data_IF_121605725646
#
_entry.id   IF_121605725646
#
_cell.length_a   1.000
_cell.length_b   1.000
_cell.length_c   1.000
_cell.angle_alpha   90.00
_cell.angle_beta   90.00
_cell.angle_gamma   90.00
#
_symmetry.space_group_name_H-M   'P 1'
#
loop_
_entity.id
_entity.type
_entity.pdbx_description
1 polymer ?
#
# COMPACT_ATOMS: atom_id res chain seq x y z
N UNK A 1 42.06 -78.63 -2.94
CA UNK A 1 42.81 -78.46 -1.52
C UNK A 1 41.10 -78.59 -0.33
N UNK A 2 40.38 -79.40 0.39
CA UNK A 2 39.37 -80.06 0.34
C UNK A 2 38.72 -79.24 1.51
N UNK A 3 37.46 -79.34 1.97
CA UNK A 3 36.82 -79.42 2.81
C UNK A 3 35.11 -79.75 2.63
N UNK A 4 34.61 -80.74 2.98
CA UNK A 4 33.15 -80.79 2.07
C UNK A 4 32.08 -81.56 3.22
N UNK A 5 30.93 -81.14 2.42
CA UNK A 5 29.36 -81.92 2.72
C UNK A 5 29.12 -82.26 4.45
N UNK A 6 27.60 -81.95 4.27
CA UNK A 6 26.44 -82.58 4.78
C UNK A 6 25.04 -82.55 4.40
N UNK A 7 24.58 -82.75 3.25
CA UNK A 7 23.39 -83.86 3.83
C UNK A 7 22.14 -83.33 4.35
N UNK A 8 21.08 -83.96 4.38
CA UNK A 8 20.09 -84.34 3.77
C UNK A 8 18.57 -84.23 3.46
N UNK A 9 18.04 -84.47 1.98
CA UNK A 9 17.12 -85.35 1.99
C UNK A 9 15.85 -84.76 1.74
N UNK A 10 15.20 -84.74 0.84
CA UNK A 10 13.29 -85.31 0.93
C UNK A 10 12.27 -85.23 1.99
N UNK A 11 11.48 -84.51 1.41
CA UNK A 11 10.07 -84.82 1.00
C UNK A 11 9.17 -84.11 0.34
N UNK A 12 8.08 -84.46 -0.37
CA UNK A 12 6.89 -84.14 -1.55
C UNK A 12 5.95 -84.37 0.37
N UNK A 13 4.99 -83.07 0.27
CA UNK A 13 3.82 -82.97 0.23
C UNK A 13 2.90 -82.36 0.20
N UNK A 14 2.02 -82.67 -0.84
CA UNK A 14 1.02 -81.62 -1.29
C UNK A 14 -0.01 -81.43 -0.76
N UNK A 15 -0.10 -79.74 0.23
CA UNK A 15 -0.94 -79.26 0.46
C UNK A 15 -2.38 -78.33 -0.24
N UNK A 16 -3.48 -79.00 -0.51
CA UNK A 16 -4.34 -78.19 -0.95
C UNK A 16 -4.79 -76.88 -0.45
N UNK A 17 -4.56 -76.00 -0.78
CA UNK A 17 -4.78 -74.21 -0.56
C UNK A 17 -5.47 -73.70 -1.16
N UNK A 18 -6.99 -73.69 -0.73
CA UNK A 18 -7.82 -72.71 -1.34
C UNK A 18 -7.72 -71.47 -1.17
N UNK A 19 -7.18 -70.75 -2.16
CA UNK A 19 -7.29 -68.76 -2.24
C UNK A 19 -8.73 -68.68 -2.42
N UNK A 20 -9.46 -68.10 -1.16
CA UNK A 20 -10.02 -67.18 -1.33
C UNK A 20 -9.80 -66.01 -1.85
N UNK A 21 -9.94 -65.95 -3.04
CA UNK A 21 -10.24 -64.30 -3.47
C UNK A 21 -10.55 -63.73 -2.72
N UNK A 22 -10.11 -62.69 -2.18
CA UNK A 22 -10.27 -61.43 -1.09
C UNK A 22 -10.46 -60.12 -2.25
N UNK A 23 -11.59 -59.65 -2.09
CA UNK A 23 -11.96 -58.48 -3.30
C UNK A 23 -11.05 -57.36 -1.88
N UNK A 24 -10.57 -56.42 -3.31
CA UNK A 24 -9.17 -55.09 -2.50
C UNK A 24 -10.36 -54.08 -1.67
N UNK A 25 -9.95 -53.36 -0.79
CA UNK A 25 -10.77 -52.93 -0.30
C UNK A 25 -11.34 -51.58 -0.89
N UNK A 26 -12.34 -51.42 -1.08
CA UNK A 26 -12.82 -49.74 -1.91
C UNK A 26 -11.97 -48.68 -1.15
N UNK A 27 -11.70 -47.57 -2.15
CA UNK A 27 -10.74 -46.49 -1.61
C UNK A 27 -11.55 -45.60 -0.38
N UNK A 28 -11.89 -45.30 0.36
CA UNK A 28 -12.19 -44.28 1.58
C UNK A 28 -12.46 -42.91 0.54
N UNK A 29 -14.04 -42.87 -0.16
CA UNK A 29 -14.24 -41.40 -0.55
C UNK A 29 -13.71 -40.71 0.84
N UNK A 30 -12.57 -39.89 0.74
CA UNK A 30 -12.12 -38.42 1.01
C UNK A 30 -13.34 -37.55 0.45
N UNK A 31 -14.78 -37.53 1.43
CA UNK A 31 -15.40 -36.23 1.35
C UNK A 31 -14.52 -35.27 0.92
N UNK A 32 -15.26 -34.86 -0.23
CA UNK A 32 -14.70 -33.80 -0.84
C UNK A 32 -15.45 -32.29 -0.08
N UNK A 33 -14.90 -31.86 0.27
CA UNK A 33 -14.99 -30.69 1.32
C UNK A 33 -16.12 -29.58 0.55
N UNK A 34 -17.39 -29.24 1.00
CA UNK A 34 -18.29 -28.45 0.22
C UNK A 34 -17.17 -27.20 -0.49
N UNK A 35 -17.58 -27.09 -1.61
CA UNK A 35 -17.12 -26.06 -2.24
C UNK A 35 -17.61 -24.50 -2.07
N UNK A 36 -17.32 -23.90 -1.21
CA UNK A 36 -17.73 -22.58 -1.00
C UNK A 36 -18.63 -21.62 -1.62
N UNK A 37 -19.28 -22.05 -2.62
CA UNK A 37 -20.23 -21.59 -3.56
C UNK A 37 -21.42 -20.85 -3.23
N UNK A 38 -21.86 -21.16 -1.94
CA UNK A 38 -23.34 -20.81 -1.84
C UNK A 38 -23.58 -19.45 -0.81
N UNK A 39 -21.94 -18.82 -0.52
CA UNK A 39 -22.18 -17.89 -0.11
C UNK A 39 -22.08 -16.65 -0.24
N UNK A 40 -20.96 -16.40 -1.76
CA UNK A 40 -20.86 -15.41 -2.35
C UNK A 40 -21.46 -15.49 -3.86
N UNK A 41 -22.53 -14.05 -3.70
CA UNK A 41 -23.63 -14.17 -4.72
C UNK A 41 -22.74 -13.24 -5.72
N UNK A 42 -22.04 -14.09 -6.75
CA UNK A 42 -21.26 -13.46 -8.18
C UNK A 42 -22.11 -12.11 -8.67
N UNK A 43 -23.23 -12.53 -8.63
CA UNK A 43 -23.88 -11.64 -9.90
C UNK A 43 -24.47 -10.07 -9.05
N UNK A 44 -24.06 -10.15 -7.89
CA UNK A 44 -23.80 -8.58 -7.61
C UNK A 44 -22.49 -7.56 -7.90
N UNK A 45 -23.14 -6.78 -8.85
CA UNK A 45 -21.92 -6.04 -9.76
C UNK A 45 -20.69 -5.44 -8.59
N UNK A 46 -19.33 -5.63 -8.83
CA UNK A 46 -17.97 -5.02 -8.22
C UNK A 46 -17.92 -3.37 -8.99
N UNK A 47 -17.77 -2.72 -7.86
CA UNK A 47 -17.60 -0.94 -8.63
C UNK A 47 -16.41 -1.26 -9.07
N UNK A 48 -16.53 0.48 -9.83
CA UNK A 48 -15.01 0.16 -10.49
C UNK A 48 -13.54 -0.21 -10.51
N UNK A 49 -13.29 0.02 -9.10
CA UNK A 49 -12.25 -0.59 -8.65
C UNK A 49 -12.05 -1.98 -8.98
N UNK A 50 -12.80 -2.82 -8.15
CA UNK A 50 -13.06 -4.31 -8.08
C UNK A 50 -13.65 -4.62 -9.27
N UNK A 51 -13.98 -3.86 -9.96
CA UNK A 51 -14.26 -4.99 -11.45
C UNK A 51 -12.98 -5.01 -12.37
N UNK A 52 -12.26 -4.40 -12.25
CA UNK A 52 -10.39 -5.16 -12.85
C UNK A 52 -10.23 -6.09 -12.37
N UNK A 53 -10.41 -6.74 -11.02
CA UNK A 53 -10.71 -7.99 -10.78
C UNK A 53 -10.94 -9.04 -11.89
N UNK A 54 -11.90 -8.91 -13.02
CA UNK A 54 -12.12 -9.95 -14.19
C UNK A 54 -11.13 -10.14 -14.94
N UNK A 55 -10.03 -9.13 -15.13
CA UNK A 55 -8.92 -9.30 -16.20
C UNK A 55 -7.85 -10.46 -15.79
N UNK A 56 -7.30 -11.02 -16.04
CA UNK A 56 -6.65 -12.20 -15.90
C UNK A 56 -5.08 -11.78 -15.03
N UNK A 57 -4.30 -10.58 -15.79
CA UNK A 57 -3.50 -10.33 -14.58
C UNK A 57 -3.37 -9.99 -13.08
N UNK A 58 -5.01 -9.76 -12.91
CA UNK A 58 -5.05 -9.43 -11.41
C UNK A 58 -5.36 -10.65 -10.75
N UNK A 59 -6.05 -11.94 -11.02
CA UNK A 59 -5.95 -13.19 -10.46
C UNK A 59 -4.03 -13.91 -10.70
N UNK A 60 -3.56 -13.39 -11.87
CA UNK A 60 -2.04 -13.60 -12.10
C UNK A 60 -1.19 -12.80 -10.89
N UNK A 61 -1.45 -12.01 -10.36
CA UNK A 61 -0.85 -11.44 -9.65
C UNK A 61 -0.59 -12.02 -7.89
N UNK A 62 -2.01 -12.21 -7.78
CA UNK A 62 -2.09 -12.73 -6.45
C UNK A 62 -1.65 -14.69 -6.49
N UNK A 63 -1.67 -15.28 -7.33
CA UNK A 63 -1.03 -16.38 -7.49
C UNK A 63 0.48 -16.45 -7.57
N UNK A 64 0.95 -15.58 -8.46
CA UNK A 64 2.71 -15.49 -8.83
C UNK A 64 2.85 -14.94 -7.41
N UNK A 65 1.99 -13.78 -7.00
CA UNK A 65 2.68 -13.38 -5.74
C UNK A 65 2.60 -14.29 -4.44
N UNK A 66 2.14 -15.37 -4.85
CA UNK A 66 1.86 -16.57 -3.51
C UNK A 66 0.97 -16.31 -2.36
N UNK A 67 -0.31 -15.12 -2.88
CA UNK A 67 -1.05 -15.06 -1.88
C UNK A 67 -2.57 -15.67 -2.18
N UNK A 68 -2.46 -17.00 -2.84
CA UNK A 68 -3.54 -17.35 -3.11
C UNK A 68 -3.99 -18.03 -1.96
N UNK A 69 -3.23 -18.65 -0.88
CA UNK A 69 -3.66 -18.71 0.32
C UNK A 69 -4.55 -18.23 1.45
N UNK A 70 -3.97 -16.78 1.20
CA UNK A 70 -4.65 -15.87 2.29
C UNK A 70 -6.23 -15.18 1.94
N UNK A 71 -6.06 -15.40 0.43
CA UNK A 71 -7.66 -15.00 -0.98
C UNK A 71 -8.33 -16.19 -0.30
N UNK A 72 -8.03 -17.29 -0.10
CA UNK A 72 -9.11 -18.46 -0.75
C UNK A 72 -9.70 -18.98 0.65
N UNK A 73 -8.97 -18.95 1.91
CA UNK A 73 -8.54 -19.15 3.45
C UNK A 73 -9.38 -17.55 3.77
N UNK A 74 -9.41 -16.49 3.40
CA UNK A 74 -10.87 -15.49 3.81
C UNK A 74 -11.85 -15.89 2.90
N UNK A 75 -12.00 -16.05 2.26
CA UNK A 75 -13.41 -16.30 1.62
C UNK A 75 -13.92 -17.39 1.99
N UNK A 76 -13.07 -18.70 2.23
CA UNK A 76 -13.85 -19.84 3.28
C UNK A 76 -14.20 -19.65 4.38
N UNK A 77 -13.70 -18.87 5.39
CA UNK A 77 -13.69 -18.63 6.72
C UNK A 77 -14.72 -17.19 6.81
N UNK A 78 -15.05 -16.58 6.03
CA UNK A 78 -16.16 -15.34 6.03
C UNK A 78 -17.31 -16.49 5.54
N UNK A 79 -17.43 -17.40 5.04
CA UNK A 79 -18.80 -18.35 4.51
C UNK A 79 -19.06 -18.40 6.02
N UNK A 80 -18.27 -18.65 6.77
CA UNK A 80 -18.14 -19.98 8.25
C UNK A 80 -18.79 -18.83 9.45
N UNK A 81 -18.30 -17.95 9.21
CA UNK A 81 -18.62 -16.90 10.23
C UNK A 81 -20.38 -16.83 10.55
N UNK A 82 -20.37 -17.36 12.05
CA UNK A 82 -21.82 -17.22 12.43
C UNK A 82 -22.16 -15.87 12.63
N UNK A 83 -21.60 -14.49 13.05
CA UNK A 83 -22.22 -13.22 13.47
C UNK A 83 -21.41 -12.47 12.95
N UNK A 84 -21.99 -11.16 13.21
CA UNK A 84 -21.20 -9.65 12.61
C UNK A 84 -20.05 -9.98 13.38
N UNK A 85 -20.17 -10.09 14.59
CA UNK A 85 -18.70 -9.81 15.33
C UNK A 85 -17.55 -10.75 15.32
N UNK A 86 -18.45 -12.33 14.57
CA UNK A 86 -17.44 -13.17 14.14
C UNK A 86 -16.49 -12.54 13.27
N UNK A 87 -17.26 -12.00 12.08
CA UNK A 87 -17.06 -11.73 10.63
C UNK A 87 -15.77 -10.21 11.21
N UNK A 88 -16.17 -9.25 11.65
CA UNK A 88 -15.32 -8.62 12.08
C UNK A 88 -14.02 -8.73 12.68
N UNK A 89 -13.64 -9.75 13.68
CA UNK A 89 -12.80 -10.23 14.03
C UNK A 89 -11.93 -11.03 13.11
N UNK A 90 -12.70 -11.67 12.21
CA UNK A 90 -12.10 -12.40 10.70
C UNK A 90 -11.39 -11.20 10.05
N UNK A 91 -11.94 -10.82 10.00
CA UNK A 91 -11.64 -9.04 8.85
C UNK A 91 -10.87 -8.62 9.61
N UNK A 92 -10.58 -8.05 11.10
CA UNK A 92 -9.51 -7.55 11.59
C UNK A 92 -8.21 -8.67 11.87
N UNK A 93 -8.04 -9.70 11.60
CA UNK A 93 -7.16 -10.72 12.18
C UNK A 93 -6.53 -11.17 10.52
N UNK A 94 -7.29 -11.35 9.12
CA UNK A 94 -7.33 -11.40 7.75
C UNK A 94 -6.20 -10.43 7.29
N UNK A 95 -6.73 -8.94 7.38
CA UNK A 95 -6.13 -7.91 7.22
C UNK A 95 -4.67 -7.52 7.83
N UNK A 96 -4.44 -7.64 9.24
CA UNK A 96 -3.44 -8.24 9.80
C UNK A 96 -2.23 -8.78 8.96
N UNK A 97 -2.78 -10.33 8.75
CA UNK A 97 -2.25 -11.40 8.02
C UNK A 97 -1.54 -10.69 7.26
N UNK A 98 -2.32 -10.32 6.14
CA UNK A 98 -2.21 -9.66 5.00
C UNK A 98 -1.29 -8.55 5.13
N UNK A 99 -1.47 -7.69 5.45
CA UNK A 99 0.16 -6.28 5.54
C UNK A 99 1.37 -7.33 6.23
N UNK A 100 1.27 -7.89 7.20
CA UNK A 100 2.58 -8.41 7.83
C UNK A 100 3.00 -9.42 6.48
N UNK A 101 2.04 -10.02 5.83
CA UNK A 101 3.11 -11.20 4.87
C UNK A 101 3.60 -9.99 3.74
N UNK A 102 3.00 -9.09 3.50
CA UNK A 102 3.48 -8.21 2.18
C UNK A 102 4.84 -7.86 3.02
N UNK A 103 4.88 -7.39 3.77
CA UNK A 103 5.64 -6.99 4.37
C UNK A 103 7.24 -8.18 4.65
N UNK A 104 6.85 -9.01 5.05
CA UNK A 104 7.76 -9.89 5.46
C UNK A 104 8.24 -10.72 3.87
N UNK A 105 7.52 -10.73 2.96
CA UNK A 105 7.90 -10.57 1.58
C UNK A 105 8.80 -9.87 1.02
N UNK A 106 8.54 -8.69 0.72
CA UNK A 106 9.45 -7.67 0.25
C UNK A 106 10.29 -7.43 1.01
N UNK A 107 10.93 -7.90 2.39
CA UNK A 107 11.62 -7.93 3.24
C UNK A 107 12.66 -9.35 3.06
N UNK A 108 11.86 -10.09 2.29
CA UNK A 108 12.89 -11.37 1.92
C UNK A 108 13.41 -12.54 3.33
N UNK A 109 11.75 -12.17 4.31
CA UNK A 109 11.68 -13.36 5.61
C UNK A 109 11.16 -13.71 5.34
N UNK A 110 10.28 -14.18 4.38
CA UNK A 110 9.83 -15.40 3.84
C UNK A 110 9.42 -15.58 2.42
N UNK A 111 9.77 -16.79 1.62
CA UNK A 111 10.00 -17.10 0.07
C UNK A 111 8.61 -17.19 -0.49
N UNK A 112 7.80 -16.78 -1.00
CA UNK A 112 6.71 -16.89 -1.95
C UNK A 112 6.55 -16.13 -3.32
N UNK A 113 5.59 -17.27 -3.79
CA UNK A 113 5.26 -16.81 -5.44
C UNK A 113 6.74 -16.83 -6.49
N UNK A 114 6.63 -16.57 -7.71
CA UNK A 114 7.50 -16.17 -8.39
C UNK A 114 7.62 -14.99 -8.81
N UNK A 115 6.92 -13.85 -8.49
CA UNK A 115 6.91 -12.00 -8.87
C UNK A 115 8.19 -12.13 -7.83
N UNK A 116 8.97 -11.20 -7.86
CA UNK A 116 10.14 -10.73 -7.17
C UNK A 116 9.01 -9.89 -6.46
N UNK A 117 10.51 -10.26 -4.94
CA UNK A 117 9.97 -9.94 -3.56
C UNK A 117 9.55 -8.35 -3.24
N UNK A 118 9.74 -7.58 -3.95
CA UNK A 118 10.07 -6.04 -3.58
C UNK A 118 8.40 -5.72 -4.12
N UNK A 119 7.98 -6.55 -4.91
CA UNK A 119 6.56 -6.30 -5.67
C UNK A 119 4.97 -5.71 -4.60
N UNK A 120 4.46 -4.72 -5.15
CA UNK A 120 3.84 -4.23 -4.31
C UNK A 120 2.32 -4.49 -4.89
N UNK A 121 2.42 -5.29 -6.32
CA UNK A 121 1.11 -5.74 -6.79
C UNK A 121 0.21 -7.24 -6.10
N UNK A 122 0.60 -7.97 -5.88
CA UNK A 122 0.21 -8.77 -4.96
C UNK A 122 -0.41 -8.56 -3.41
N UNK A 123 -0.18 -7.41 -2.65
CA UNK A 123 -0.75 -7.12 -1.85
C UNK A 123 -2.13 -6.68 -1.95
N UNK A 124 -1.89 -5.39 -2.86
CA UNK A 124 -3.00 -4.66 -3.43
C UNK A 124 -4.28 -5.52 -4.17
N UNK A 125 -4.00 -6.71 -5.01
CA UNK A 125 -4.93 -7.27 -6.03
C UNK A 125 -5.59 -8.62 -4.88
N UNK A 126 -4.97 -8.89 -3.84
CA UNK A 126 -4.75 -9.67 -2.94
C UNK A 126 -6.10 -9.17 -1.70
N UNK A 127 -6.09 -7.19 -1.61
CA UNK A 127 -7.10 -7.11 -0.98
C UNK A 127 -7.93 -6.92 -2.06
N UNK A 128 -7.96 -6.19 -2.44
CA UNK A 128 -9.47 -5.79 -3.73
C UNK A 128 -9.84 -7.33 -3.95
N UNK A 129 -9.46 -8.44 -3.95
CA UNK A 129 -10.00 -9.57 -4.16
C UNK A 129 -10.81 -9.51 -2.60
N UNK A 130 -9.88 -9.55 -1.35
CA UNK A 130 -11.23 -9.73 -0.58
C UNK A 130 -12.20 -8.96 0.37
N UNK A 131 -11.89 -7.76 -0.70
CA UNK A 131 -12.79 -6.51 -0.64
C UNK A 131 -14.27 -7.14 -1.27
N UNK A 132 -13.94 -7.50 -2.86
CA UNK A 132 -15.20 -8.10 -3.57
C UNK A 132 -15.78 -8.86 -3.03
N UNK A 133 -15.05 -10.11 -2.07
CA UNK A 133 -15.68 -11.46 -1.58
C UNK A 133 -16.26 -10.60 0.12
N UNK A 134 -16.34 -9.61 0.25
CA UNK A 134 -17.38 -8.58 1.46
C UNK A 134 -18.66 -8.05 0.99
N UNK A 135 -17.71 -7.92 -0.79
CA UNK A 135 -19.42 -7.20 -1.37
C UNK A 135 -20.33 -8.18 -1.44
N UNK A 136 -20.06 -9.13 -1.88
CA UNK A 136 -20.53 -10.08 -2.26
C UNK A 136 -21.30 -11.19 -1.46
N UNK A 137 -21.05 -11.05 -0.27
CA UNK A 137 -21.17 -12.19 1.05
C UNK A 137 -22.40 -12.35 1.38
N UNK A 138 -23.41 -13.37 1.18
CA UNK A 138 -24.70 -13.38 2.15
C UNK A 138 -24.36 -14.21 3.18
N UNK A 139 -24.57 -13.49 4.13
CA UNK A 139 -24.42 -14.36 5.29
C UNK A 139 -25.24 -15.18 6.09
N UNK A 140 -25.49 -15.86 6.72
CA UNK A 140 -26.66 -16.84 6.79
C UNK A 140 -27.40 -16.22 8.21
N UNK A 141 -26.74 -14.85 8.85
CA UNK A 141 -27.71 -13.91 9.52
C UNK A 141 -27.32 -12.79 9.05
N UNK A 142 -28.31 -12.05 10.02
CA UNK A 142 -28.62 -10.28 9.32
C UNK A 142 -27.45 -9.59 9.46
N UNK A 143 -26.98 -8.71 8.18
CA UNK A 143 -25.47 -8.14 8.01
C UNK A 143 -26.29 -6.50 7.52
N UNK A 144 -26.52 -5.60 7.84
CA UNK A 144 -26.87 -4.01 7.23
C UNK A 144 -25.77 -3.52 6.38
N UNK A 145 -25.94 -3.06 5.61
CA UNK A 145 -25.31 -2.27 4.43
C UNK A 145 -24.34 -1.33 5.49
N UNK A 146 -24.26 -0.88 6.53
CA UNK A 146 -23.43 0.21 7.13
C UNK A 146 -22.29 -1.51 7.53
N UNK A 147 -23.01 -1.79 8.06
CA UNK A 147 -21.80 -3.32 9.04
C UNK A 147 -21.22 -3.81 7.44
N UNK A 148 -21.12 -3.78 6.81
CA UNK A 148 -20.74 -4.37 5.43
C UNK A 148 -19.75 -3.11 5.22
N UNK A 149 -20.08 -1.79 5.07
CA UNK A 149 -19.39 -0.95 4.47
C UNK A 149 -18.18 -1.06 6.14
N UNK A 150 -18.57 -0.98 7.01
CA UNK A 150 -17.23 -0.64 8.12
C UNK A 150 -16.28 -1.94 8.20
N UNK A 151 -16.98 -3.40 7.98
CA UNK A 151 -15.71 -4.63 7.82
C UNK A 151 -14.95 -4.22 6.34
N UNK A 152 -15.34 -4.09 5.11
CA UNK A 152 -14.79 -3.06 4.08
C UNK A 152 -13.91 -2.09 4.21
N UNK A 153 -14.11 -0.84 5.16
CA UNK A 153 -12.98 -0.10 5.49
C UNK A 153 -12.53 -0.80 6.47
N UNK A 154 -12.35 -1.83 7.41
CA UNK A 154 -11.36 -2.19 8.25
C UNK A 154 -10.65 -3.12 7.66
N UNK A 155 -11.04 -3.60 6.80
CA UNK A 155 -10.34 -4.38 5.57
C UNK A 155 -9.41 -3.61 5.02
N UNK A 156 -9.91 -2.60 4.75
CA UNK A 156 -8.61 -1.41 3.57
C UNK A 156 -7.55 -0.69 4.63
N UNK A 157 -7.80 -0.37 5.68
CA UNK A 157 -7.50 0.55 6.65
C UNK A 157 -6.20 -0.86 7.13
N UNK A 158 -6.51 -1.50 7.74
CA UNK A 158 -5.66 -2.48 8.57
C UNK A 158 -4.55 -3.13 7.62
N UNK A 159 -5.54 -3.56 6.12
CA UNK A 159 -3.98 -4.53 5.10
C UNK A 159 -3.60 -3.51 4.60
N UNK A 160 -3.36 -1.87 4.82
CA UNK A 160 -2.08 -0.86 4.44
C UNK A 160 -1.80 -0.46 5.53
N UNK A 161 -1.54 -1.57 6.95
CA UNK A 161 -0.43 -1.10 7.86
C UNK A 161 -0.75 0.26 8.98
N UNK A 162 -1.66 0.83 8.36
CA UNK A 162 -2.28 2.20 9.35
C UNK A 162 -3.15 1.76 10.75
N UNK A 163 -2.75 0.63 11.32
CA UNK A 163 -2.91 0.14 12.45
C UNK A 163 -2.01 -0.74 13.01
N UNK A 164 -1.11 -0.97 12.20
CA UNK A 164 0.31 -1.25 12.97
C UNK A 164 1.28 -0.72 12.41
N UNK A 165 1.39 0.47 12.78
CA UNK A 165 2.87 1.21 13.02
C UNK A 165 3.11 1.27 14.83
N UNK A 166 3.87 0.72 14.72
CA UNK A 166 4.76 0.55 16.26
C UNK A 166 6.16 0.75 16.38
N UNK A 167 5.79 2.27 17.17
CA UNK A 167 6.87 3.46 17.39
C UNK A 167 7.59 3.11 18.66
N UNK A 168 7.32 2.01 19.15
CA UNK A 168 8.08 0.92 20.63
C UNK A 168 9.96 0.80 19.85
N UNK A 169 10.90 1.34 20.77
CA UNK A 169 12.39 0.72 20.21
C UNK A 169 12.97 1.11 21.60
N UNK A 170 14.76 0.83 21.00
CA UNK A 170 15.02 0.62 21.98
C UNK A 170 15.62 2.29 22.10
N UNK A 171 15.79 2.95 23.70
CA UNK A 171 16.50 4.07 23.73
C UNK A 171 17.55 4.83 23.05
N UNK A 172 17.41 5.61 22.00
CA UNK A 172 17.82 6.30 21.44
C UNK A 172 18.06 6.43 19.96
N UNK A 173 16.49 5.53 19.52
CA UNK A 173 16.06 5.22 18.23
C UNK A 173 15.47 6.38 18.01
N UNK A 174 15.71 6.64 16.56
CA UNK A 174 14.89 8.21 15.82
C UNK A 174 13.99 7.26 15.55
N UNK A 175 12.67 7.73 15.80
CA UNK A 175 11.12 7.24 14.89
C UNK A 175 10.66 8.01 13.73
N UNK A 176 10.85 7.27 12.42
CA UNK A 176 10.36 7.71 11.32
C UNK A 176 9.06 7.26 10.46
N UNK A 177 8.11 7.88 10.17
CA UNK A 177 7.22 7.19 9.44
C UNK A 177 7.48 7.80 8.08
N UNK A 178 7.12 7.05 6.92
CA UNK A 178 6.81 6.97 5.72
C UNK A 178 5.45 6.19 5.32
N UNK A 179 4.94 7.04 4.63
CA UNK A 179 3.39 6.58 3.47
C UNK A 179 3.95 6.67 2.23
N UNK A 180 3.36 5.77 1.48
CA UNK A 180 3.16 5.09 0.28
C UNK A 180 1.72 5.44 -0.20
N UNK A 181 1.73 5.39 -1.44
CA UNK A 181 0.39 4.78 -2.40
C UNK A 181 0.12 3.64 -2.51
N UNK A 182 -1.07 3.02 -3.16
CA UNK A 182 -1.18 2.11 -3.96
C UNK A 182 -1.07 1.71 -5.30
N UNK A 183 -1.18 1.10 -6.36
CA UNK A 183 -1.23 0.85 -7.64
C UNK A 183 -2.48 2.03 -8.60
N UNK A 184 -2.19 2.54 -9.51
CA UNK A 184 -3.01 3.72 -10.03
C UNK A 184 -3.21 3.54 -11.28
N UNK A 185 -3.86 4.09 -12.05
CA UNK A 185 -4.30 3.93 -13.63
C UNK A 185 -4.11 2.59 -13.94
N UNK A 186 -4.51 1.90 -13.45
CA UNK A 186 -5.53 -0.06 -13.49
C UNK A 186 -6.29 0.26 -15.58
N UNK A 187 -6.88 1.28 -15.50
CA UNK A 187 -7.55 1.68 -16.67
C UNK A 187 -6.53 1.47 -18.12
N UNK A 188 -5.01 2.10 -17.50
CA UNK A 188 -4.63 2.40 -18.96
C UNK A 188 -3.20 1.25 -18.93
N UNK A 189 -2.98 0.56 -17.70
CA UNK A 189 -2.29 -0.84 -17.73
C UNK A 189 -2.25 -1.49 -16.33
N UNK A 190 -2.69 -2.39 -16.44
CA UNK A 190 -3.16 -3.10 -14.94
C UNK A 190 -2.05 -3.52 -14.38
N UNK A 191 -1.13 -3.90 -15.22
CA UNK A 191 0.06 -3.96 -14.82
C UNK A 191 1.24 -3.01 -13.83
N UNK A 192 0.75 -1.71 -13.73
CA UNK A 192 1.23 -1.01 -12.81
C UNK A 192 1.32 -0.98 -11.45
N UNK A 193 2.80 -0.99 -11.34
CA UNK A 193 3.21 -1.07 -9.78
C UNK A 193 3.32 0.24 -8.91
N UNK A 194 3.36 0.33 -8.18
CA UNK A 194 3.83 2.03 -7.49
C UNK A 194 4.90 1.90 -6.64
N UNK A 195 6.08 2.48 -6.65
CA UNK A 195 7.38 2.79 -6.41
C UNK A 195 7.40 2.86 -5.11
N UNK A 196 6.34 4.00 -4.88
CA UNK A 196 6.29 4.07 -3.01
C UNK A 196 5.81 3.45 -2.33
N UNK A 197 4.41 2.50 -3.11
CA UNK A 197 3.96 1.53 -2.14
C UNK A 197 4.72 0.42 -1.99
N UNK A 198 5.88 -0.43 -3.42
CA UNK A 198 7.18 -0.99 -2.85
C UNK A 198 7.77 -0.65 -1.96
N UNK A 199 8.35 1.33 -1.66
CA UNK A 199 9.02 1.39 -0.77
C UNK A 199 8.66 1.22 0.70
N UNK A 200 7.46 1.62 1.09
CA UNK A 200 6.29 1.32 2.39
C UNK A 200 6.73 -0.51 2.80
N UNK A 201 6.32 -0.97 1.61
CA UNK A 201 6.56 -2.38 2.41
C UNK A 201 8.28 -2.85 2.74
N UNK A 202 9.01 -2.80 1.83
CA UNK A 202 10.27 -3.06 2.09
C UNK A 202 11.06 -2.43 3.02
N UNK A 203 10.42 -0.98 3.70
CA UNK A 203 10.96 -0.42 5.00
C UNK A 203 10.15 -0.63 6.40
N UNK A 204 9.07 -0.84 6.47
CA UNK A 204 8.68 -1.07 7.27
C UNK A 204 9.22 -2.00 8.74
N UNK A 205 9.01 -1.29 9.67
CA UNK A 205 9.47 -1.87 10.97
C UNK A 205 11.11 -2.04 10.72
N UNK A 206 11.59 -1.56 9.79
CA UNK A 206 12.89 -1.62 9.87
C UNK A 206 14.04 -0.89 10.57
N UNK A 207 14.84 -1.49 10.74
CA UNK A 207 16.22 -0.64 11.42
C UNK A 207 17.21 -0.22 10.70
N UNK A 208 17.44 1.11 10.29
CA UNK A 208 18.61 1.92 9.34
C UNK A 208 19.73 2.33 10.60
N UNK A 209 20.69 2.29 9.88
CA UNK A 209 21.73 2.74 11.07
C UNK A 209 21.75 4.31 10.09
N UNK A 210 22.29 5.45 10.93
CA UNK A 210 22.52 6.45 10.44
C UNK A 210 23.67 7.48 11.62
N UNK A 211 24.19 8.52 10.51
CA UNK A 211 25.45 8.93 11.39
C UNK A 211 24.82 9.30 12.83
N UNK A 212 23.35 9.84 13.34
CA UNK A 212 22.94 10.37 14.39
C UNK A 212 22.59 9.08 15.65
N UNK A 213 22.56 7.86 14.91
CA UNK A 213 21.89 7.00 15.55
C UNK A 213 21.25 5.60 15.10
N UNK A 214 20.61 5.06 15.24
CA UNK A 214 19.51 3.71 14.90
C UNK A 214 18.54 4.99 14.65
N UNK A 215 17.57 4.50 13.41
CA UNK A 215 16.34 4.77 12.89
C UNK A 215 15.34 3.74 12.64
N UNK A 216 14.30 3.89 13.30
CA UNK A 216 13.20 2.73 13.26
C UNK A 216 12.37 3.49 11.97
N UNK A 217 11.88 2.82 10.94
CA UNK A 217 10.89 3.40 10.10
C UNK A 217 9.50 2.52 9.94
N UNK A 218 8.71 3.00 10.58
CA UNK A 218 7.61 2.54 10.45
C UNK A 218 6.34 2.56 9.09
N UNK A 219 5.94 2.49 8.29
CA UNK A 219 4.77 2.99 7.28
C UNK A 219 3.61 2.63 7.54
N UNK A 220 2.55 3.10 6.40
CA UNK A 220 1.38 3.39 6.00
C UNK A 220 1.21 3.32 4.65
N UNK A 221 0.20 2.68 3.76
CA UNK A 221 -0.23 2.54 2.51
C UNK A 221 -1.11 3.73 2.38
N UNK A 222 -1.79 4.55 1.24
CA UNK A 222 -2.87 4.90 1.30
C UNK A 222 -3.64 4.56 -0.04
N UNK A 223 -4.84 4.66 -0.32
CA UNK A 223 -5.81 4.47 -1.03
C UNK A 223 -5.57 5.58 -2.24
N UNK A 224 -5.53 5.62 -3.78
CA UNK A 224 -5.54 6.39 -4.79
C UNK A 224 -7.16 6.83 -4.84
N UNK A 225 -7.79 7.04 -3.95
CA UNK A 225 -9.40 7.48 -3.82
C UNK A 225 -9.57 8.56 -2.89
N UNK A 226 -10.26 9.68 -3.61
CA UNK A 226 -10.71 10.93 -2.73
C UNK A 226 -11.81 10.59 -2.02
N UNK A 227 -12.50 9.54 -1.41
CA UNK A 227 -13.53 9.69 -0.82
C UNK A 227 -12.17 9.36 0.29
N UNK A 228 -11.75 8.52 0.72
CA UNK A 228 -10.70 8.02 1.70
C UNK A 228 -10.19 9.10 2.44
N UNK A 229 -9.71 10.17 1.70
CA UNK A 229 -8.54 11.31 1.92
C UNK A 229 -9.59 12.16 2.75
N UNK A 230 -10.87 13.03 2.21
CA UNK A 230 -12.58 13.47 2.41
C UNK A 230 -12.30 12.87 3.79
N UNK A 231 -12.70 11.37 4.09
CA UNK A 231 -12.71 11.11 5.46
C UNK A 231 -12.22 11.07 6.49
N UNK A 232 -10.67 11.63 6.30
CA UNK A 232 -9.58 11.90 7.24
C UNK A 232 -9.04 10.58 7.43
N UNK A 233 -9.17 10.08 6.32
CA UNK A 233 -8.23 8.98 6.55
C UNK A 233 -6.22 9.26 6.55
N UNK A 234 -5.58 10.09 5.86
CA UNK A 234 -4.59 10.43 6.64
C UNK A 234 -4.40 10.82 8.00
N UNK A 235 -5.16 11.88 8.30
CA UNK A 235 -4.93 12.47 9.64
C UNK A 235 -5.30 11.10 11.02
N UNK A 236 -6.50 10.22 10.66
CA UNK A 236 -6.95 8.97 11.53
C UNK A 236 -5.34 8.27 11.72
N UNK A 237 -4.42 8.25 10.31
CA UNK A 237 -3.41 7.34 10.79
C UNK A 237 -2.36 8.27 11.21
N UNK A 238 -2.07 9.54 11.52
CA UNK A 238 -0.98 9.58 11.29
C UNK A 238 -1.11 11.10 12.68
N UNK A 239 -2.02 11.43 13.39
CA UNK A 239 -2.12 12.13 14.39
C UNK A 239 -1.55 11.10 15.25
N UNK A 240 -2.05 10.06 15.76
CA UNK A 240 -1.77 8.97 16.63
C UNK A 240 0.12 9.29 16.26
N UNK A 241 0.63 9.24 15.77
CA UNK A 241 2.20 9.43 15.95
C UNK A 241 2.72 10.63 16.15
N UNK A 242 1.93 11.84 15.59
CA UNK A 242 2.82 13.43 15.67
C UNK A 242 2.33 13.29 17.50
N UNK A 243 1.43 12.85 17.93
CA UNK A 243 0.85 13.43 19.69
C UNK A 243 1.09 12.17 20.69
N UNK A 244 1.30 11.47 20.26
CA UNK A 244 1.57 10.14 20.98
C UNK A 244 2.23 10.15 21.95
N UNK A 245 2.70 9.15 22.79
CA UNK A 245 3.67 9.14 23.75
C UNK A 245 5.11 8.89 23.30
N UNK A 246 4.60 8.17 21.72
CA UNK A 246 6.04 7.52 21.65
C UNK A 246 5.86 8.24 20.17
N UNK A 247 5.82 9.23 20.00
CA UNK A 247 5.77 10.19 18.95
C UNK A 247 7.29 10.13 17.85
N UNK A 248 7.21 10.41 16.89
CA UNK A 248 8.00 10.60 15.73
C UNK A 248 9.09 11.41 15.62
N UNK A 249 9.98 11.45 15.04
CA UNK A 249 11.05 12.36 15.22
C UNK A 249 11.30 13.32 13.68
N UNK A 250 10.64 12.16 13.24
CA UNK A 250 10.32 12.78 11.04
C UNK A 250 9.55 12.11 10.47
N UNK A 251 8.46 12.69 9.61
CA UNK A 251 7.63 12.14 8.30
C UNK A 251 8.10 11.84 6.95
N UNK A 252 7.92 11.41 6.02
CA UNK A 252 8.15 12.07 4.50
C UNK A 252 6.73 11.43 3.97
N UNK A 253 6.45 11.65 3.29
CA UNK A 253 5.02 10.80 2.62
C UNK A 253 5.76 10.76 0.90
N UNK A 254 5.36 9.63 0.55
CA UNK A 254 6.16 9.51 -0.96
C UNK A 254 5.22 8.82 -1.81
N UNK A 255 5.59 9.17 -2.71
CA UNK A 255 4.29 9.17 -3.78
C UNK A 255 5.27 8.95 -5.27
N UNK A 256 5.08 8.28 -6.77
CA UNK A 256 5.54 8.74 -7.64
C UNK A 256 5.18 9.85 -8.75
N UNK A 257 6.35 10.20 -8.88
CA UNK A 257 6.41 11.18 -9.46
C UNK A 257 6.71 11.55 -10.86
N UNK A 258 7.79 12.24 -11.61
CA UNK A 258 8.17 11.87 -13.02
C UNK A 258 9.19 11.34 -13.42
N UNK A 259 9.56 11.30 -14.47
CA UNK A 259 10.54 10.00 -15.32
C UNK A 259 11.82 10.69 -14.59
N UNK A 260 12.84 9.53 -14.08
CA UNK A 260 14.17 9.91 -14.40
C UNK A 260 14.81 11.13 -12.87
N UNK A 261 13.84 10.98 -11.93
CA UNK A 261 14.31 11.94 -11.18
C UNK A 261 13.57 12.23 -9.51
N UNK A 262 14.29 12.08 -8.53
CA UNK A 262 13.65 12.53 -7.21
C UNK A 262 13.00 13.98 -6.91
N UNK A 263 12.31 14.32 -6.88
CA UNK A 263 11.66 15.61 -6.28
C UNK A 263 11.64 15.66 -4.81
N UNK A 264 12.06 17.03 -3.89
CA UNK A 264 11.76 17.07 -2.94
C UNK A 264 10.95 18.07 -2.47
N UNK A 265 9.80 17.53 -2.73
CA UNK A 265 8.85 19.03 -3.02
C UNK A 265 8.53 20.33 -1.36
N UNK A 266 8.71 21.26 -1.65
CA UNK A 266 9.23 22.45 -0.68
C UNK A 266 7.49 23.35 -0.62
N UNK A 267 6.63 22.90 -1.59
CA UNK A 267 5.40 23.35 -1.16
C UNK A 267 3.97 22.56 -1.48
N UNK A 268 2.79 22.76 -0.66
CA UNK A 268 1.58 21.53 -1.21
C UNK A 268 0.62 22.55 -1.25
N UNK A 269 0.04 22.67 -2.15
CA UNK A 269 -1.02 22.93 -2.15
C UNK A 269 -2.91 22.72 -1.67
N UNK A 270 -3.68 23.58 -1.39
CA UNK A 270 -4.77 22.89 -0.93
C UNK A 270 -5.70 22.72 -1.81
N UNK A 271 -5.41 22.51 -3.32
CA UNK A 271 -6.34 22.29 -4.48
C UNK A 271 -6.66 20.62 -5.17
N UNK A 272 -7.13 20.49 -6.13
CA UNK A 272 -7.58 19.81 -6.34
C UNK A 272 -7.82 19.95 -7.95
N UNK A 273 -7.20 19.39 -8.97
CA UNK A 273 -7.48 19.75 -10.42
C UNK A 273 -8.74 18.76 -11.33
N UNK A 274 -9.44 18.05 -10.47
CA UNK A 274 -10.34 17.09 -11.06
C UNK A 274 -9.90 16.08 -11.73
N UNK A 275 -8.61 15.15 -11.43
CA UNK A 275 -8.13 13.98 -12.44
C UNK A 275 -8.97 12.42 -11.35
N UNK A 276 -9.36 11.70 -12.14
CA UNK A 276 -9.74 10.64 -11.69
C UNK A 276 -9.47 9.61 -10.92
N UNK A 277 -9.88 9.54 -9.96
CA UNK A 277 -9.28 7.95 -8.74
C UNK A 277 -9.56 6.84 -9.56
N UNK A 278 -9.01 5.92 -8.42
CA UNK A 278 -9.34 4.21 -9.04
C UNK A 278 -10.63 4.19 -8.81
N UNK A 279 -11.31 4.92 -8.11
CA UNK A 279 -12.83 4.55 -8.25
C UNK A 279 -13.52 5.15 -9.45
N UNK A 280 -12.96 5.52 -10.30
CA UNK A 280 -13.10 6.60 -11.72
C UNK A 280 -13.88 8.13 -11.32
N UNK A 281 -13.93 8.22 -9.92
CA UNK A 281 -14.50 9.47 -9.66
C UNK A 281 -13.06 10.78 -9.75
N UNK A 282 -13.41 11.93 -9.77
CA UNK A 282 -13.15 13.12 -10.06
C UNK A 282 -13.99 14.27 -9.02
N UNK A 283 -12.43 15.06 -8.52
CA UNK A 283 -12.81 16.39 -7.87
C UNK A 283 -12.27 17.04 -8.32
N UNK A 284 -13.15 18.03 -8.73
CA UNK A 284 -12.29 19.77 -8.62
C UNK A 284 -12.81 20.73 -7.69
N UNK A 285 -11.97 21.33 -7.13
CA UNK A 285 -11.92 22.10 -6.58
C UNK A 285 -11.08 22.43 -4.77
N UNK A 286 -11.52 23.24 -3.90
CA UNK A 286 -10.60 22.94 -2.34
C UNK A 286 -10.55 21.87 -1.88
N UNK A 287 -9.24 21.36 -1.37
CA UNK A 287 -9.23 20.32 -0.78
C UNK A 287 -10.33 20.45 0.80
N UNK A 288 -10.70 19.76 0.59
CA UNK A 288 -12.05 19.67 2.03
C UNK A 288 -11.31 18.63 3.32
N UNK A 289 -11.66 19.40 4.56
CA UNK A 289 -10.68 19.39 5.61
C UNK A 289 -12.01 18.70 6.63
N UNK A 290 -12.19 17.46 6.72
CA UNK A 290 -13.01 17.23 7.60
C UNK A 290 -13.15 17.58 9.10
N UNK A 291 -14.29 18.05 9.47
CA UNK A 291 -14.93 18.56 10.99
C UNK A 291 -14.37 17.44 11.82
N UNK A 292 -13.56 18.38 13.17
CA UNK A 292 -13.25 17.46 13.90
C UNK A 292 -11.90 17.11 14.02
N UNK A 293 -11.05 16.82 12.41
CA UNK A 293 -9.41 17.33 12.49
C UNK A 293 -8.87 18.48 13.22
N UNK A 294 -7.86 18.36 13.86
CA UNK A 294 -6.49 19.27 14.31
C UNK A 294 -6.31 19.76 13.00
N UNK A 295 -6.74 21.52 12.53
CA UNK A 295 -6.04 22.01 11.44
C UNK A 295 -5.50 23.07 11.92
N UNK A 296 -5.17 23.92 10.92
CA UNK A 296 -4.90 25.65 11.15
C UNK A 296 -5.86 26.44 10.68
N UNK A 297 -6.88 27.24 11.44
CA UNK A 297 -7.68 27.71 10.70
C UNK A 297 -7.44 29.77 10.82
N UNK A 298 -7.88 30.15 9.96
CA UNK A 298 -8.10 29.81 8.36
C UNK A 298 -7.31 28.75 7.49
N UNK A 299 -7.98 27.51 7.15
CA UNK A 299 -7.32 26.74 6.28
C UNK A 299 -6.70 27.28 5.68
N UNK A 300 -5.07 27.22 5.23
CA UNK A 300 -3.99 28.35 4.28
C UNK A 300 -4.06 27.39 2.95
N UNK A 301 -3.70 28.22 1.89
CA UNK A 301 -3.62 27.65 0.63
C UNK A 301 -2.33 26.73 0.74
N UNK A 302 -1.49 27.24 1.30
CA UNK A 302 0.21 26.47 1.01
C UNK A 302 0.42 25.97 2.47
N UNK A 303 1.05 25.02 2.38
CA UNK A 303 1.70 24.56 3.06
C UNK A 303 3.34 24.22 2.84
N UNK A 304 4.26 24.06 3.80
CA UNK A 304 5.72 23.80 3.23
C UNK A 304 6.37 23.06 3.94
N UNK A 305 7.05 22.24 3.81
CA UNK A 305 8.13 21.12 4.00
C UNK A 305 8.92 21.71 4.58
N UNK A 306 9.67 20.89 6.39
CA UNK A 306 10.85 21.06 7.04
C UNK A 306 11.77 20.47 7.17
N UNK A 307 11.54 18.81 5.95
CA UNK A 307 12.85 18.34 5.56
C UNK A 307 14.01 19.04 5.22
N UNK A 308 15.35 18.60 5.55
CA UNK A 308 16.44 19.52 5.56
C UNK A 308 16.85 18.90 3.92
N UNK A 309 16.21 19.62 2.54
CA UNK A 309 16.61 19.44 1.43
C UNK A 309 17.69 19.50 1.04
N UNK A 310 18.28 20.73 1.52
CA UNK A 310 19.38 20.76 0.91
C UNK A 310 20.62 19.66 1.20
N UNK A 311 20.27 19.22 2.37
CA UNK A 311 21.49 17.85 2.96
C UNK A 311 20.95 16.66 2.33
N UNK A 312 19.59 16.57 1.90
CA UNK A 312 19.48 15.32 1.06
C UNK A 312 19.73 15.11 0.09
N UNK A 313 19.65 16.71 -1.26
CA UNK A 313 19.73 16.20 -2.33
C UNK A 313 21.47 16.67 -2.41
N UNK A 314 21.75 16.94 -1.41
CA UNK A 314 23.68 17.01 -1.42
C UNK A 314 24.59 15.94 -2.13
N UNK A 315 24.66 16.00 -3.47
CA UNK A 315 25.41 14.40 -3.96
C UNK A 315 24.65 12.96 -4.37
N UNK A 316 25.12 12.40 -4.65
CA UNK A 316 24.48 11.22 -4.68
C UNK A 316 24.30 10.10 -3.68
N UNK A 317 23.08 9.52 -3.79
CA UNK A 317 22.15 9.07 -2.91
C UNK A 317 21.75 7.68 -3.51
N UNK A 318 21.67 7.81 -5.24
CA UNK A 318 21.90 6.39 -5.92
C UNK A 318 21.73 6.84 -7.96
N UNK A 319 21.10 6.26 -8.39
CA UNK A 319 21.11 6.77 -9.94
C UNK A 319 20.54 7.61 -9.53
N UNK A 320 19.38 8.02 -9.60
CA UNK A 320 18.52 9.30 -10.10
C UNK A 320 18.99 10.64 -10.01
N UNK A 321 18.84 11.69 -10.30
CA UNK A 321 19.38 12.89 -9.37
C UNK A 321 18.28 13.32 -8.35
N UNK A 322 18.50 13.56 -7.59
CA UNK A 322 17.63 14.38 -6.59
C UNK A 322 17.38 16.16 -6.90
N UNK A 323 16.26 16.63 -6.87
CA UNK A 323 15.78 18.09 -6.94
C UNK A 323 15.52 18.68 -6.07
N UNK A 324 15.45 19.55 -5.35
CA UNK A 324 14.38 20.40 -4.37
C UNK A 324 13.74 21.01 -5.49
N UNK A 325 12.38 20.65 -5.60
CA UNK A 325 11.55 21.38 -6.29
C UNK A 325 10.62 22.41 -5.82
N UNK A 326 10.76 23.67 -5.84
CA UNK A 326 10.36 24.83 -5.38
C UNK A 326 9.18 25.27 -6.32
N UNK A 327 8.82 24.89 -7.20
CA UNK A 327 7.94 25.27 -8.41
C UNK A 327 6.06 24.85 -7.78
N UNK A 328 5.75 25.68 -8.20
CA UNK A 328 4.15 25.53 -7.88
C UNK A 328 3.52 26.59 -9.03
N UNK A 329 2.15 26.10 -8.90
CA UNK A 329 1.13 26.88 -9.83
C UNK A 329 -0.02 27.69 -9.05
N UNK A 330 -0.34 28.77 -9.52
CA UNK A 330 -1.22 29.82 -8.35
C UNK A 330 -2.01 30.26 -9.18
N UNK A 331 -3.13 31.15 -8.68
CA UNK A 331 -4.24 32.05 -8.99
C UNK A 331 -3.52 33.50 -8.02
N UNK A 332 -4.37 34.65 -8.49
CA UNK A 332 -4.55 35.65 -7.40
C UNK A 332 -5.23 35.14 -6.42
N UNK A 333 -5.13 36.01 -5.22
CA UNK A 333 -6.04 36.14 -4.20
C UNK A 333 -7.27 36.83 -4.30
N UNK A 334 -7.76 37.53 -5.53
CA UNK A 334 -9.08 37.79 -6.19
C UNK A 334 -9.71 36.53 -6.30
N UNK A 335 -9.31 36.11 -6.66
CA UNK A 335 -9.74 34.62 -7.86
C UNK A 335 -10.85 33.56 -6.52
N UNK A 336 -11.93 33.69 -6.97
CA UNK A 336 -13.01 33.11 -6.11
C UNK A 336 -12.45 31.64 -6.65
N UNK A 337 -12.86 30.50 -5.14
CA UNK A 337 -12.32 29.00 -5.82
C UNK A 337 -13.38 28.49 -6.47
N UNK A 338 -14.95 29.08 -7.16
CA UNK A 338 -15.74 28.28 -8.15
C UNK A 338 -16.22 26.94 -7.10
N UNK A 339 -17.33 26.60 -8.09
CA UNK A 339 -18.33 25.52 -7.78
C UNK A 339 -16.93 24.21 -7.65
N UNK A 340 -17.05 23.36 -6.52
CA UNK A 340 -16.77 22.07 -6.52
C UNK A 340 -17.33 20.93 -7.43
N UNK A 341 -16.82 20.77 -8.67
CA UNK A 341 -16.90 19.98 -9.89
C UNK A 341 -16.47 18.28 -9.55
N UNK A 342 -17.52 17.18 -9.65
CA UNK A 342 -17.04 15.84 -9.36
C UNK A 342 -17.55 15.11 -10.94
N UNK A 343 -18.23 15.82 -11.71
CA UNK A 343 -18.43 15.16 -13.19
C UNK A 343 -16.65 15.02 -13.96
N UNK A 344 -16.83 13.80 -14.79
CA UNK A 344 -15.46 13.70 -15.52
C UNK A 344 -15.62 13.89 -16.98
N UNK A 345 -14.61 14.25 -17.73
CA UNK A 345 -13.63 14.49 -16.77
C UNK A 345 -13.91 16.15 -16.84
N UNK A 346 -12.98 16.17 -15.24
CA UNK A 346 -13.38 17.96 -15.31
C UNK A 346 -12.77 18.93 -16.24
N UNK A 347 -12.93 20.37 -16.44
CA UNK A 347 -12.86 21.51 -17.21
C UNK A 347 -11.31 21.79 -16.51
N UNK A 348 -10.50 22.23 -17.67
CA UNK A 348 -8.84 22.78 -17.20
C UNK A 348 -9.06 23.64 -15.80
N UNK A 349 -8.15 23.41 -15.02
CA UNK A 349 -7.44 24.12 -13.73
C UNK A 349 -6.55 24.88 -13.94
N UNK A 350 -6.61 25.92 -15.16
CA UNK A 350 -5.45 26.98 -14.94
C UNK A 350 -4.90 27.89 -13.70
N UNK A 351 -3.50 28.16 -14.36
CA UNK A 351 -3.09 28.74 -13.51
C UNK A 351 -1.81 29.19 -13.77
N UNK A 352 -1.13 30.16 -12.97
CA UNK A 352 0.45 30.50 -13.09
C UNK A 352 1.31 29.99 -12.76
N UNK A 353 2.33 29.47 -13.57
CA UNK A 353 3.77 28.42 -13.14
C UNK A 353 4.45 29.78 -11.93
N UNK A 354 4.92 29.15 -10.94
CA UNK A 354 5.81 29.80 -10.10
C UNK A 354 7.62 28.64 -9.76
N UNK A 355 8.81 29.46 -10.41
CA UNK A 355 9.29 28.42 -10.34
C UNK A 355 10.12 28.41 -8.50
N UNK A 356 9.98 29.88 -7.95
CA UNK A 356 10.32 30.34 -6.56
C UNK A 356 9.35 29.75 -5.49
N UNK A 357 8.44 29.01 -5.90
CA UNK A 357 7.05 28.65 -4.68
C UNK A 357 6.03 29.71 -4.96
N UNK A 358 5.21 30.11 -3.98
CA UNK A 358 4.11 31.07 -4.01
C UNK A 358 4.16 32.52 -4.04
N UNK A 359 3.60 33.13 -4.54
CA UNK A 359 3.08 34.65 -3.87
C UNK A 359 2.53 34.84 -3.36
N UNK A 360 3.24 35.78 -2.08
CA UNK A 360 1.96 36.06 -1.21
C UNK A 360 1.09 36.19 -1.06
N UNK A 361 -0.03 35.87 -0.44
CA UNK A 361 -1.66 35.65 -0.20
C UNK A 361 -2.41 34.96 -1.97
N UNK A 362 -1.49 34.39 -2.50
CA UNK A 362 -1.66 33.66 -3.78
C UNK A 362 -2.92 32.49 -3.46
N UNK A 363 -3.44 31.88 -4.35
CA UNK A 363 -4.63 30.76 -3.96
C UNK A 363 -3.88 29.63 -4.61
N UNK A 364 -3.98 28.01 -4.37
CA UNK A 364 -3.11 27.27 -5.12
C UNK A 364 -4.13 26.86 -6.26
N UNK A 365 -3.50 25.79 -7.21
CA UNK A 365 -3.88 25.22 -8.42
C UNK A 365 -3.07 24.13 -8.29
N UNK A 366 -1.66 24.32 -8.19
CA UNK A 366 -0.83 22.79 -7.74
C UNK A 366 0.56 23.74 -6.87
N UNK A 367 0.64 22.39 -5.90
CA UNK A 367 2.01 22.11 -5.02
C UNK A 367 2.57 21.88 -5.96
N UNK A 368 4.45 21.73 -5.87
CA UNK A 368 5.31 21.36 -6.05
C UNK A 368 4.69 19.72 -6.68
N UNK A 369 4.23 18.84 -5.98
CA UNK A 369 3.50 17.41 -6.10
C UNK A 369 2.64 17.50 -7.41
N UNK A 370 2.05 18.92 -7.62
CA UNK A 370 0.72 18.69 -8.83
C UNK A 370 -0.22 19.41 -7.84
N UNK A 371 -1.70 18.48 -8.11
CA UNK A 371 -2.56 18.79 -7.94
C UNK A 371 -3.58 16.98 -7.92
N UNK A 372 -3.12 16.27 -7.75
CA UNK A 372 -3.65 15.25 -7.52
C UNK A 372 -3.21 14.54 -5.85
N UNK A 373 -3.81 13.28 -6.10
CA UNK A 373 -3.83 12.72 -3.96
C UNK A 373 -2.24 12.93 -3.57
N UNK A 374 -1.03 12.63 -4.51
CA UNK A 374 0.08 13.17 -4.08
C UNK A 374 0.11 14.03 -3.63
N UNK A 375 0.16 15.21 -3.90
CA UNK A 375 -0.55 16.18 -3.49
C UNK A 375 -1.03 16.77 -1.93
N UNK A 376 -2.38 15.89 -1.92
CA UNK A 376 -3.13 16.49 -1.50
C UNK A 376 -2.73 15.40 0.43
N UNK A 377 -1.66 14.07 0.14
CA UNK A 377 -1.51 13.67 0.93
C UNK A 377 -0.35 14.38 1.93
N UNK A 378 0.74 15.17 1.44
CA UNK A 378 1.57 15.97 1.69
C UNK A 378 0.97 17.27 2.21
N UNK A 379 0.35 17.97 1.77
CA UNK A 379 -0.52 19.59 2.01
C UNK A 379 -1.49 18.64 3.43
N UNK A 380 -1.99 17.70 3.83
CA UNK A 380 -2.81 16.99 4.80
C UNK A 380 -2.00 17.02 5.95
N UNK A 381 -0.72 16.08 5.11
CA UNK A 381 0.03 15.51 6.63
C UNK A 381 0.93 17.01 6.97
N UNK A 382 1.38 18.08 6.34
CA UNK A 382 1.95 19.21 6.70
C UNK A 382 1.01 19.81 7.28
N UNK A 383 -0.54 20.08 6.88
CA UNK A 383 -1.42 20.74 7.70
C UNK A 383 -1.51 20.47 9.45
N UNK A 384 -1.26 19.26 9.42
CA UNK A 384 -1.96 18.99 10.67
C UNK A 384 -0.63 18.33 10.95
N UNK A 385 0.92 18.76 10.56
CA UNK A 385 1.94 18.89 11.21
C UNK A 385 1.79 20.46 12.13
N UNK A 386 1.44 21.07 11.49
CA UNK A 386 1.35 23.03 11.39
C UNK A 386 0.48 22.81 12.78
N UNK A 387 -0.80 22.30 12.79
CA UNK A 387 -1.61 22.10 13.89
C UNK A 387 -1.35 21.80 15.37
N UNK A 388 -0.51 20.53 14.88
CA UNK A 388 -0.50 19.60 16.54
C UNK A 388 1.01 20.24 16.85
N UNK A 389 2.22 19.80 16.01
CA UNK A 389 3.40 19.78 16.21
C UNK A 389 4.48 20.97 15.38
N UNK A 390 4.22 21.89 15.02
CA UNK A 390 4.89 22.77 13.96
C UNK A 390 6.56 22.63 14.11
N UNK A 391 7.15 22.33 14.81
CA UNK A 391 8.32 22.05 14.58
C UNK A 391 8.72 20.46 14.40
N UNK A 392 8.11 19.08 13.76
CA UNK A 392 8.28 18.18 13.65
C UNK A 392 8.78 18.24 12.26
N UNK A 393 9.99 17.83 12.00
CA UNK A 393 10.37 17.17 10.34
C UNK A 393 9.49 16.83 9.70
N UNK A 394 9.43 17.41 8.47
CA UNK A 394 8.87 16.52 7.38
C UNK A 394 8.35 17.16 6.20
N UNK A 395 7.76 16.28 5.13
CA UNK A 395 7.64 16.97 4.00
C UNK A 395 7.12 15.67 3.03
N UNK A 396 7.37 15.78 2.04
CA UNK A 396 7.03 14.88 0.36
C UNK A 396 8.50 14.73 -0.50
N UNK A 397 8.50 13.89 -0.89
CA UNK A 397 9.16 12.77 -1.55
C UNK A 397 8.44 12.30 -2.96
N UNK A 398 8.65 12.98 -4.08
CA UNK A 398 8.10 12.34 -5.50
C UNK A 398 9.38 11.50 -5.70
N UNK A 399 8.92 10.13 -6.09
CA UNK A 399 9.72 9.05 -6.61
C UNK A 399 10.02 9.09 -8.29
N UNK A 400 10.99 8.75 -8.66
CA UNK A 400 11.16 8.42 -10.31
C UNK A 400 9.97 7.37 -10.45
N UNK A 401 9.15 7.81 -12.17
CA UNK A 401 8.03 6.68 -12.34
C UNK A 401 8.84 5.13 -12.67
N UNK A 402 8.33 4.53 -12.07
CA UNK A 402 8.77 2.99 -12.01
C UNK A 402 8.40 2.85 -13.96
N UNK A 403 9.40 2.33 -14.29
CA UNK A 403 9.97 2.13 -15.52
C UNK A 403 10.43 0.55 -15.79
N UNK A 404 10.29 0.15 -17.37
CA UNK A 404 10.57 -1.03 -18.10
C UNK A 404 9.47 -2.10 -17.96
N UNK A 405 8.36 -1.40 -17.94
CA UNK A 405 7.03 -2.91 -17.83
C UNK A 405 6.92 -3.13 -19.70
N UNK A 406 7.37 -4.70 -19.92
CA UNK A 406 7.58 -4.97 -21.39
C UNK A 406 6.31 -4.56 -22.31
N UNK A 407 6.23 -4.47 -23.43
CA UNK A 407 5.70 -4.38 -24.42
C UNK A 407 4.93 -5.02 -24.49
N UNK A 408 4.90 -6.47 -24.50
CA UNK A 408 3.90 -7.96 -24.54
C UNK A 408 3.06 -7.65 -23.33
N UNK A 409 2.06 -7.21 -23.43
CA UNK A 409 0.69 -7.25 -22.33
C UNK A 409 0.91 -8.49 -21.36
N UNK A 410 1.00 -9.51 -21.94
CA UNK A 410 1.21 -10.84 -21.14
C UNK A 410 2.06 -10.92 -19.75
N UNK A 411 2.77 -10.31 -20.39
CA UNK A 411 4.26 -10.49 -19.52
C UNK A 411 3.96 -9.26 -18.49
N UNK A 412 4.00 -9.89 -17.24
CA UNK A 412 3.95 -9.02 -15.80
C UNK A 412 4.87 -8.05 -15.40
N UNK A 413 5.97 -8.84 -15.40
CA UNK A 413 7.38 -7.87 -15.08
C UNK A 413 8.54 -8.11 -16.13
N UNK A 414 9.63 -7.92 -15.75
CA UNK A 414 10.57 -8.11 -16.64
C UNK A 414 11.94 -7.36 -15.63
N UNK A 415 12.84 -7.73 -16.01
CA UNK A 415 13.89 -7.70 -14.65
C UNK A 415 14.41 -5.92 -14.76
N UNK A 416 14.27 -5.68 -16.00
CA UNK A 416 14.73 -3.79 -16.06
C UNK A 416 13.87 -3.41 -15.29
N UNK A 417 12.04 -3.55 -14.80
CA UNK A 417 11.09 -3.09 -13.94
C UNK A 417 11.50 -3.56 -12.90
N UNK A 418 12.42 -4.87 -12.13
CA UNK A 418 12.65 -4.77 -11.14
C UNK A 418 13.24 -4.41 -10.54
N UNK A 419 14.40 -3.97 -11.52
CA UNK A 419 15.92 -3.18 -11.02
C UNK A 419 15.39 -2.15 -10.48
N UNK A 420 14.37 -0.95 -12.04
CA UNK A 420 14.25 0.02 -11.77
C UNK A 420 13.63 0.47 -10.49
N UNK A 421 12.57 -0.36 -9.83
CA UNK A 421 11.96 -0.78 -8.74
C UNK A 421 13.32 -0.63 -7.18
N UNK A 422 13.92 -1.82 -7.43
CA UNK A 422 15.16 -2.04 -6.14
C UNK A 422 15.63 -0.59 -6.48
N UNK A 423 16.21 0.57 -7.50
CA UNK A 423 17.14 1.03 -7.08
C UNK A 423 16.05 2.44 -6.58
N UNK A 424 14.90 2.65 -7.09
CA UNK A 424 14.27 3.51 -6.22
C UNK A 424 14.04 3.42 -4.75
N UNK A 425 13.32 2.23 -4.24
CA UNK A 425 13.36 1.70 -2.98
C UNK A 425 15.10 2.19 -2.29
N UNK A 426 16.28 1.62 -2.63
CA UNK A 426 17.43 1.76 -1.99
C UNK A 426 17.89 3.43 -2.04
N UNK A 427 17.10 4.42 -3.08
CA UNK A 427 17.65 5.69 -3.05
C UNK A 427 16.85 6.41 -2.31
N UNK A 428 15.86 5.60 -1.86
CA UNK A 428 14.24 6.54 -1.32
C UNK A 428 14.99 6.33 0.73
N UNK A 429 15.47 4.74 0.81
CA UNK A 429 16.31 4.53 2.22
C UNK A 429 17.63 5.60 2.43
N UNK A 430 18.01 5.90 1.31
CA UNK A 430 19.22 6.56 1.51
C UNK A 430 19.11 8.15 1.82
N UNK A 431 18.09 8.60 0.99
CA UNK A 431 17.31 9.77 1.26
C UNK A 431 16.68 9.69 2.76
N UNK A 432 16.34 8.87 3.21
CA UNK A 432 15.87 8.85 4.55
C UNK A 432 16.84 9.19 5.51
N UNK A 433 17.74 8.15 5.65
CA UNK A 433 19.12 8.60 6.48
C UNK A 433 19.16 9.88 6.05
N UNK A 434 19.56 10.62 5.19
CA UNK A 434 20.21 11.41 5.03
C UNK A 434 19.49 12.87 6.09
N UNK A 435 17.93 12.78 5.79
CA UNK A 435 17.04 13.38 6.39
C UNK A 435 17.26 12.92 8.12
N UNK A 436 17.44 12.16 8.74
CA UNK A 436 17.48 11.35 9.82
C UNK A 436 18.76 12.22 10.84
N UNK A 437 19.99 11.67 9.94
CA UNK A 437 21.35 12.74 9.81
C UNK A 437 21.32 14.29 10.36
N UNK A 438 20.79 15.05 9.28
CA UNK A 438 20.90 16.21 9.35
C UNK A 438 19.74 16.87 10.64
N UNK A 439 18.54 16.31 10.89
CA UNK A 439 17.89 16.99 11.79
C UNK A 439 17.57 16.54 13.14
N UNK A 440 19.20 15.50 13.33
CA UNK A 440 19.54 15.07 14.94
C UNK A 440 20.93 16.12 15.06
N UNK A 441 21.62 17.11 14.12
CA UNK A 441 22.57 17.97 14.47
C UNK A 441 21.82 19.41 15.01
N UNK A 442 20.83 19.72 15.05
CA UNK A 442 20.37 21.38 15.19
C UNK A 442 19.49 20.85 16.78
N UNK A 443 19.32 20.05 17.95
CA UNK A 443 18.96 19.94 19.44
C UNK A 443 20.50 20.23 19.98
#
# INVERSE_FOLDING_TARGET
>A
MPLPARRALVAATALASALALGAPPAPAATAARPTSAGCIDTTVALPYEEAFLEQPQARRFVVEGGFEDLRSGFTDNLCRAGSAKAAERLVQTSAQRLWRTAVQRAQGQVQMGTLDRSDDRPLYWTRLAMVAALRQWEPRFELTETQRTDLIARLDRVSRGQEDIRLQGRPGTKRVVLTGFDPFTLDRDIRQGNPSGATALALDGTVVQTPAGPARIETALFPVRWRDFEQGMVERTLLPTYVGRDRIDLFATTSQGRPGRFDLEQTNGAWRAGFGDNEGVCYRGRVPIRAGIPTVTPQPQWTSATLPMAQMAAGSTGPFPVAHNTQVTEVDASTPDGPVTTACPAAPSPGTVRPDGPTPGSKARAGGGGNYLSNEIAYRATLLRDAVRPSLPGGHIHTPVLDGLPQDRDVLSAPGFERNRAQIIGQTRALLVRAVAATSGER
#
